data_IF_478328044082
#
_entry.id   IF_478328044082
#
_cell.length_a   1.000
_cell.length_b   1.000
_cell.length_c   1.000
_cell.angle_alpha   90.00
_cell.angle_beta   90.00
_cell.angle_gamma   90.00
#
_symmetry.space_group_name_H-M   'P 1'
#
loop_
_entity.id
_entity.type
_entity.pdbx_description
1 polymer ?
#
# COMPACT_ATOMS: atom_id res chain seq x y z
N UNK A 1 31.52 10.69 2.63
CA UNK A 1 30.84 10.82 4.04
C UNK A 1 30.06 9.28 4.15
N UNK A 2 30.49 8.88 4.98
CA UNK A 2 29.76 7.48 5.12
C UNK A 2 28.13 7.51 5.41
N UNK A 3 27.31 7.31 4.92
CA UNK A 3 25.90 7.44 5.61
C UNK A 3 25.64 6.01 6.61
N UNK A 4 25.31 6.85 7.78
CA UNK A 4 25.01 6.26 9.04
C UNK A 4 23.76 5.07 9.17
N UNK A 5 23.23 3.95 8.40
CA UNK A 5 22.32 3.55 8.89
C UNK A 5 21.81 3.41 10.30
N UNK A 6 21.23 4.08 10.41
CA UNK A 6 20.35 4.65 11.70
C UNK A 6 19.36 4.07 11.71
N UNK A 7 19.05 2.75 12.29
CA UNK A 7 18.04 1.75 12.55
C UNK A 7 16.91 2.13 13.34
N UNK A 8 15.78 3.07 12.50
CA UNK A 8 14.87 3.82 12.55
C UNK A 8 14.28 2.03 13.34
N UNK A 9 13.98 2.27 14.64
CA UNK A 9 13.37 1.06 15.08
C UNK A 9 11.46 1.51 14.32
N UNK A 10 11.29 0.66 13.29
CA UNK A 10 9.99 0.93 12.15
C UNK A 10 9.05 0.25 13.28
N UNK A 11 8.12 1.30 13.73
CA UNK A 11 7.10 0.93 14.36
C UNK A 11 6.19 0.38 13.00
N UNK A 12 5.78 -0.87 13.39
CA UNK A 12 4.54 -1.55 12.60
C UNK A 12 3.83 -0.25 11.93
N UNK A 13 3.64 -0.20 10.87
CA UNK A 13 2.70 0.86 10.64
C UNK A 13 1.28 0.39 10.90
N UNK A 14 0.09 1.37 11.69
CA UNK A 14 -1.16 1.21 11.91
C UNK A 14 -1.80 1.13 10.69
N UNK A 15 -3.25 0.54 10.22
CA UNK A 15 -3.95 0.48 9.14
C UNK A 15 -5.25 0.54 9.51
N UNK A 16 -6.26 1.27 8.98
CA UNK A 16 -7.80 1.32 9.32
C UNK A 16 -7.85 -0.05 8.87
N UNK A 17 -7.59 -0.59 7.88
CA UNK A 17 -7.79 -1.46 7.19
C UNK A 17 -6.86 -2.12 5.92
N UNK A 18 -7.18 -3.32 5.62
CA UNK A 18 -5.82 -4.65 4.52
C UNK A 18 -7.16 -4.86 4.02
N UNK A 19 -6.30 -5.30 2.56
CA UNK A 19 -7.43 -5.86 1.70
C UNK A 19 -6.37 -6.62 0.66
N UNK A 20 -6.54 -7.75 0.13
CA UNK A 20 -4.90 -8.15 -0.97
C UNK A 20 -6.46 -9.01 -2.03
N UNK A 21 -6.31 -8.74 -2.58
CA UNK A 21 -7.20 -9.13 -4.33
C UNK A 21 -7.17 -10.43 -4.50
N UNK A 22 -8.02 -10.89 -5.50
CA UNK A 22 -7.78 -11.96 -6.00
C UNK A 22 -6.46 -11.86 -6.89
N UNK A 23 -5.86 -12.95 -7.59
CA UNK A 23 -4.91 -13.09 -8.49
C UNK A 23 -5.37 -12.53 -9.69
N UNK A 24 -4.56 -11.67 -10.27
CA UNK A 24 -4.86 -10.96 -11.49
C UNK A 24 -3.99 -11.27 -12.86
N UNK A 25 -4.25 -12.52 -13.29
CA UNK A 25 -3.16 -12.95 -14.84
C UNK A 25 -2.80 -11.92 -15.48
N UNK A 26 -1.67 -12.47 -16.34
CA UNK A 26 -1.18 -11.27 -16.72
C UNK A 26 -1.38 -11.69 -18.51
N UNK A 27 -1.38 -10.99 -19.53
CA UNK A 27 -1.34 -11.49 -21.01
C UNK A 27 -0.34 -12.26 -21.22
N UNK A 28 1.08 -11.57 -20.57
CA UNK A 28 2.20 -12.32 -20.97
C UNK A 28 2.91 -13.64 -20.07
N UNK A 29 2.16 -14.14 -18.82
CA UNK A 29 2.52 -14.98 -17.90
C UNK A 29 2.46 -14.14 -16.67
N UNK A 30 2.40 -15.32 -15.60
CA UNK A 30 2.21 -14.82 -14.65
C UNK A 30 1.47 -14.30 -13.55
N UNK A 31 0.68 -14.08 -12.59
CA UNK A 31 0.30 -13.87 -12.05
C UNK A 31 0.95 -12.65 -10.50
N UNK A 32 0.09 -11.11 -10.61
CA UNK A 32 0.10 -10.50 -9.26
C UNK A 32 -1.17 -10.32 -8.22
N UNK A 33 -1.07 -9.66 -7.44
CA UNK A 33 -1.82 -9.68 -6.44
C UNK A 33 -1.79 -8.20 -6.12
N UNK A 34 -3.02 -7.43 -5.46
CA UNK A 34 -2.96 -6.00 -5.19
C UNK A 34 -3.14 -5.73 -3.81
N UNK A 35 -2.22 -5.20 -3.11
CA UNK A 35 -2.42 -4.99 -1.70
C UNK A 35 -2.84 -3.92 -1.44
N UNK A 36 -3.68 -3.39 -0.91
CA UNK A 36 -4.64 -1.81 -0.36
C UNK A 36 -4.91 -1.55 1.01
N UNK A 37 -4.45 -0.16 1.11
CA UNK A 37 -4.76 -0.57 2.93
C UNK A 37 -5.42 0.99 3.01
N UNK A 38 -5.95 1.34 4.07
CA UNK A 38 -5.81 2.67 4.69
C UNK A 38 -5.48 2.71 5.86
N UNK A 39 -4.59 3.76 6.00
CA UNK A 39 -3.74 4.54 6.87
C UNK A 39 -4.88 5.14 8.49
N UNK A 40 -4.28 5.42 9.22
CA UNK A 40 -5.16 5.68 10.19
C UNK A 40 -5.52 7.76 10.05
N UNK A 41 -4.69 8.12 9.18
CA UNK A 41 -5.32 9.49 8.10
C UNK A 41 -6.36 9.21 7.56
N UNK A 42 -6.73 8.59 6.96
CA UNK A 42 -7.27 7.58 5.86
C UNK A 42 -7.44 7.66 4.49
N UNK A 43 -5.69 7.91 4.17
CA UNK A 43 -5.24 7.64 3.19
C UNK A 43 -5.05 6.47 2.57
N UNK A 44 -5.22 6.06 1.19
CA UNK A 44 -5.34 4.81 0.74
C UNK A 44 -4.28 4.73 0.25
N UNK A 45 -3.38 3.87 0.06
CA UNK A 45 -2.26 3.54 -0.47
C UNK A 45 -2.16 1.73 -0.90
N UNK A 46 -1.58 1.74 -2.55
CA UNK A 46 -1.72 0.40 -3.31
C UNK A 46 -0.21 -0.18 -3.15
N UNK A 47 -0.33 -1.32 -3.58
CA UNK A 47 1.19 -1.89 -3.73
C UNK A 47 0.94 -3.39 -5.11
N UNK A 48 1.56 -3.41 -5.85
CA UNK A 48 1.54 -4.95 -6.48
C UNK A 48 2.70 -5.65 -5.60
N UNK A 49 1.82 -7.00 -5.47
CA UNK A 49 2.62 -8.09 -5.22
C UNK A 49 2.71 -9.21 -5.80
N UNK A 50 3.76 -10.26 -5.61
CA UNK A 50 3.34 -11.49 -6.26
C UNK A 50 1.92 -12.36 -6.08
N UNK A 51 2.09 -12.99 -6.67
CA UNK A 51 0.67 -14.13 -6.55
C UNK A 51 0.63 -14.77 -5.40
N UNK A 52 1.47 -15.34 -4.65
CA UNK A 52 1.83 -16.28 -3.85
C UNK A 52 2.39 -15.45 -1.99
N UNK A 53 2.28 -14.30 -2.19
CA UNK A 53 2.29 -13.20 -1.40
C UNK A 53 2.08 -13.81 -0.09
N UNK A 54 2.76 -13.72 1.10
CA UNK A 54 2.51 -14.41 2.46
C UNK A 54 1.82 -13.25 3.64
N UNK A 55 1.09 -13.29 4.39
CA UNK A 55 1.02 -12.10 5.00
C UNK A 55 1.75 -11.31 6.26
N UNK A 56 3.09 -11.85 6.23
CA UNK A 56 4.54 -11.32 6.58
C UNK A 56 4.66 -10.41 5.75
N UNK A 57 5.17 -10.83 4.08
CA UNK A 57 5.57 -10.01 3.07
C UNK A 57 4.62 -9.14 2.59
N UNK A 58 3.14 -9.03 3.22
CA UNK A 58 2.34 -8.05 3.04
C UNK A 58 2.64 -6.52 4.20
N UNK A 59 2.71 -7.57 5.66
CA UNK A 59 2.80 -6.27 6.26
C UNK A 59 4.19 -6.04 6.06
N UNK A 60 5.00 -6.33 5.63
CA UNK A 60 6.55 -5.77 5.23
C UNK A 60 6.78 -4.55 3.81
N UNK A 61 5.38 -5.30 3.16
CA UNK A 61 5.04 -4.04 1.63
C UNK A 61 4.54 -3.03 2.35
N UNK A 62 3.83 -3.34 3.34
CA UNK A 62 3.06 -2.23 4.12
C UNK A 62 4.02 -1.24 5.08
N UNK A 63 4.72 -1.42 5.48
CA UNK A 63 5.71 -0.47 6.64
C UNK A 63 6.35 -0.45 5.68
N UNK A 64 7.61 -1.01 4.80
CA UNK A 64 8.54 -0.14 4.05
C UNK A 64 8.14 0.79 2.68
N UNK A 65 6.41 0.84 3.28
CA UNK A 65 5.80 2.03 2.09
C UNK A 65 6.34 3.46 2.36
N UNK A 66 7.13 3.94 1.35
CA UNK A 66 7.16 5.29 1.12
C UNK A 66 5.85 5.80 0.57
N UNK A 67 4.94 6.82 1.22
CA UNK A 67 3.68 7.67 -0.06
C UNK A 67 5.11 8.13 -0.89
N UNK A 68 4.13 8.31 -2.22
CA UNK A 68 4.89 9.12 -3.25
C UNK A 68 4.44 10.87 -3.35
N UNK A 69 4.69 11.16 -4.35
CA UNK A 69 4.05 12.79 -4.17
C UNK A 69 2.75 13.00 -4.78
N UNK A 70 1.95 12.68 -4.47
CA UNK A 70 0.40 13.04 -5.01
C UNK A 70 0.17 14.70 -5.45
N UNK A 71 -0.23 14.28 -6.75
CA UNK A 71 -0.98 15.78 -7.34
C UNK A 71 -2.16 15.54 -7.54
N UNK A 72 -2.63 16.62 -6.82
CA UNK A 72 -4.43 17.33 -7.07
C UNK A 72 -4.07 18.47 -7.80
N UNK A 73 -5.28 18.62 -8.65
CA UNK A 73 -5.80 19.39 -9.24
C UNK A 73 -6.45 20.58 -8.63
N UNK A 74 -6.29 21.60 -8.93
CA UNK A 74 -7.10 22.70 -8.35
C UNK A 74 -8.60 22.32 -8.05
N UNK A 75 -9.45 21.62 -9.10
CA UNK A 75 -10.84 21.09 -9.05
C UNK A 75 -11.06 20.05 -8.51
N UNK A 76 -9.95 19.11 -8.37
CA UNK A 76 -10.54 18.29 -7.46
C UNK A 76 -11.30 18.87 -5.95
N UNK A 77 -12.65 19.25 -5.81
CA UNK A 77 -13.14 19.17 -4.42
C UNK A 77 -13.26 18.26 -4.31
N UNK A 78 -13.06 19.16 -2.33
CA UNK A 78 -12.33 17.86 -0.89
C UNK A 78 -13.12 16.88 -1.53
N UNK A 79 -11.99 15.62 -1.86
CA UNK A 79 -12.15 14.18 -2.42
C UNK A 79 -12.47 13.61 -1.06
N UNK A 80 -14.17 13.06 -1.01
CA UNK A 80 -14.45 11.94 0.14
C UNK A 80 -13.27 11.01 1.17
N UNK A 81 -14.07 11.22 2.14
CA UNK A 81 -12.89 10.31 3.00
C UNK A 81 -12.35 8.86 1.90
N UNK A 82 -11.39 8.63 1.58
CA UNK A 82 -11.20 7.18 0.78
C UNK A 82 -11.98 6.10 2.07
N UNK A 83 -12.18 5.27 1.38
CA UNK A 83 -12.23 3.95 2.06
C UNK A 83 -12.90 3.03 0.94
N UNK A 84 -12.28 1.65 1.39
CA UNK A 84 -11.90 0.64 0.39
C UNK A 84 -13.15 -0.16 0.49
N UNK A 85 -14.06 -0.03 -0.64
CA UNK A 85 -14.97 -0.51 -1.38
C UNK A 85 -15.70 -2.37 -0.71
N UNK A 86 -16.44 -1.77 -0.18
CA UNK A 86 -16.65 -3.14 0.52
C UNK A 86 -17.59 -3.87 -0.74
N UNK A 87 -17.09 -5.85 -0.47
CA UNK A 87 -17.45 -6.57 -1.16
C UNK A 87 -18.36 -7.40 -0.64
#
# INVERSE_FOLDING_TARGET
MKQSHETVTERPMQVRGCRVSAPIRQPWGGACRIVEWIDTTGQISRRVVAENVTPDEVRATIDRHVEGRKYMLYDDERAPRQTLPRR
#
